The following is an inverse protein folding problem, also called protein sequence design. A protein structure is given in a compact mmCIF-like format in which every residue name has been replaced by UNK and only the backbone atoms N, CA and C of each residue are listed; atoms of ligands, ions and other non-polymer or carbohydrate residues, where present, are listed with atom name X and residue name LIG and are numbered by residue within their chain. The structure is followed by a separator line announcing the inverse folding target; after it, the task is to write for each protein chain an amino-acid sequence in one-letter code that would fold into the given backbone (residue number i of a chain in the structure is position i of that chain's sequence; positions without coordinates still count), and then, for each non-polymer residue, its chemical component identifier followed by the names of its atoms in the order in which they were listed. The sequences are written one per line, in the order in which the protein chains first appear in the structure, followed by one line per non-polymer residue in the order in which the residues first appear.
data_IF_153256826581
#
_entry.id   IF_153256826581
#
_cell.length_a   1.000
_cell.length_b   1.000
_cell.length_c   1.000
_cell.angle_alpha   90.00
_cell.angle_beta   90.00
_cell.angle_gamma   90.00
#
_symmetry.space_group_name_H-M   'P 1'
#
loop_
_entity.id
_entity.type
_entity.pdbx_description
1 polymer ?
#
# COMPACT_ATOMS: atom_id res chain seq x y z
N UNK A 1 36.64 -20.36 -91.18
CA UNK A 1 37.16 -19.69 -92.11
C UNK A 1 38.73 -19.38 -92.96
N UNK A 2 40.16 -19.35 -91.46
CA UNK A 2 41.24 -19.10 -92.33
C UNK A 2 41.51 -20.46 -93.35
N UNK A 3 40.80 -21.14 -93.17
CA UNK A 3 41.03 -22.27 -94.53
C UNK A 3 40.96 -21.81 -95.81
N UNK A 4 39.86 -21.03 -95.94
CA UNK A 4 39.55 -20.23 -97.33
C UNK A 4 40.27 -19.50 -98.13
N UNK A 5 40.88 -18.71 -97.09
CA UNK A 5 42.04 -17.64 -97.45
C UNK A 5 43.69 -18.43 -97.69
N UNK A 6 43.83 -19.35 -97.25
CA UNK A 6 45.45 -19.67 -98.16
C UNK A 6 44.58 -20.44 -98.77
N UNK A 7 43.65 -21.14 -99.22
CA UNK A 7 43.29 -21.57 -100.94
C UNK A 7 44.01 -20.67 -101.99
N UNK A 8 43.06 -19.21 -101.73
CA UNK A 8 43.14 -18.35 -102.74
C UNK A 8 44.34 -17.54 -102.99
N UNK A 9 45.03 -17.69 -101.84
CA UNK A 9 46.71 -17.38 -101.79
C UNK A 9 47.54 -18.55 -102.59
N UNK A 10 47.64 -19.81 -102.29
CA UNK A 10 47.70 -20.93 -102.93
C UNK A 10 47.43 -20.99 -104.75
N UNK A 11 46.22 -20.80 -104.99
CA UNK A 11 45.86 -20.45 -106.22
C UNK A 11 46.64 -19.05 -106.90
N UNK A 12 46.38 -18.46 -106.01
CA UNK A 12 47.48 -16.56 -106.75
C UNK A 12 49.04 -17.57 -107.38
N UNK A 13 49.23 -17.88 -106.36
CA UNK A 13 50.56 -18.12 -106.53
C UNK A 13 51.12 -19.28 -107.75
N UNK A 14 50.35 -20.44 -107.34
CA UNK A 14 50.09 -21.73 -108.86
C UNK A 14 49.79 -20.61 -110.44
N UNK A 15 49.29 -19.79 -110.19
CA UNK A 15 48.30 -18.97 -111.28
C UNK A 15 50.05 -18.00 -111.73
N UNK A 16 50.43 -17.50 -110.93
CA UNK A 16 51.76 -17.01 -111.18
C UNK A 16 53.09 -17.49 -111.40
N UNK A 17 53.19 -18.50 -111.06
CA UNK A 17 54.15 -19.20 -111.63
C UNK A 17 53.91 -20.10 -113.43
N UNK A 18 52.70 -20.36 -113.08
CA UNK A 18 52.34 -20.50 -114.73
C UNK A 18 52.61 -19.43 -115.70
N UNK A 19 52.53 -18.62 -115.41
CA UNK A 19 52.67 -17.11 -115.99
C UNK A 19 54.10 -16.50 -116.49
N UNK A 20 54.90 -16.95 -115.39
CA UNK A 20 56.27 -16.72 -115.31
C UNK A 20 57.15 -18.05 -116.53
N UNK A 21 56.44 -19.09 -117.15
CA UNK A 21 56.75 -20.32 -117.76
C UNK A 21 56.53 -19.65 -119.05
N UNK A 22 55.93 -18.91 -119.08
CA UNK A 22 55.35 -19.14 -120.58
C UNK A 22 55.61 -18.23 -121.67
N UNK A 23 56.93 -17.23 -121.34
CA UNK A 23 56.70 -15.42 -122.05
C UNK A 23 58.40 -15.40 -122.61
N UNK A 24 58.80 -14.79 -123.65
CA UNK A 24 59.87 -14.44 -124.34
C UNK A 24 60.47 -13.26 -124.29
N UNK A 25 61.39 -12.43 -124.41
CA UNK A 25 62.13 -11.55 -125.23
C UNK A 25 61.17 -9.93 -124.39
N UNK A 26 60.19 -9.75 -125.04
CA UNK A 26 59.76 -8.08 -124.84
C UNK A 26 58.60 -8.19 -124.22
N UNK A 27 58.40 -9.89 -124.03
CA UNK A 27 57.05 -9.93 -123.20
C UNK A 27 57.19 -10.56 -121.65
N UNK A 28 58.30 -10.14 -121.26
CA UNK A 28 59.14 -10.54 -120.22
C UNK A 28 59.25 -9.32 -119.65
N UNK A 29 59.41 -8.18 -119.66
CA UNK A 29 59.00 -7.23 -118.96
C UNK A 29 57.92 -6.58 -118.56
N UNK A 30 56.54 -6.91 -119.17
CA UNK A 30 55.19 -6.85 -119.14
C UNK A 30 54.59 -8.17 -118.19
N UNK A 31 55.53 -8.94 -118.53
CA UNK A 31 55.01 -10.30 -117.59
C UNK A 31 55.56 -10.01 -115.99
N UNK A 32 56.54 -9.40 -115.91
CA UNK A 32 57.52 -9.06 -114.61
C UNK A 32 56.92 -7.70 -113.85
N UNK A 33 56.31 -7.12 -114.86
CA UNK A 33 54.81 -5.35 -114.05
C UNK A 33 54.08 -6.17 -113.69
N UNK A 34 53.79 -7.01 -114.42
CA UNK A 34 52.10 -7.65 -113.85
C UNK A 34 52.30 -8.42 -112.89
N UNK A 35 53.66 -9.46 -112.88
CA UNK A 35 53.80 -10.04 -111.56
C UNK A 35 54.28 -9.43 -110.30
N UNK A 36 54.75 -8.20 -110.23
CA UNK A 36 54.82 -6.89 -109.42
C UNK A 36 53.55 -6.19 -108.74
N UNK A 37 52.73 -6.17 -109.94
CA UNK A 37 51.45 -5.60 -109.63
C UNK A 37 50.77 -6.71 -108.92
N UNK A 38 50.70 -8.06 -109.02
CA UNK A 38 50.09 -9.15 -108.28
C UNK A 38 50.75 -9.22 -107.04
N UNK A 39 51.66 -9.17 -106.47
CA UNK A 39 52.76 -9.05 -105.59
C UNK A 39 51.76 -8.03 -104.81
N UNK A 40 52.11 -6.86 -105.22
CA UNK A 40 51.56 -5.61 -104.55
C UNK A 40 49.80 -5.90 -104.21
N UNK A 41 49.39 -6.14 -104.83
CA UNK A 41 47.81 -6.97 -104.86
C UNK A 41 47.52 -8.45 -103.67
N UNK A 42 48.56 -8.84 -103.27
CA UNK A 42 48.69 -9.82 -103.06
C UNK A 42 49.14 -9.44 -101.49
N UNK A 43 50.19 -8.83 -101.34
CA UNK A 43 50.34 -7.62 -99.90
C UNK A 43 49.00 -6.87 -99.46
N UNK A 44 48.58 -6.17 -100.08
CA UNK A 44 47.55 -5.43 -100.22
C UNK A 44 46.76 -6.31 -99.33
N UNK A 45 46.64 -7.68 -100.17
CA UNK A 45 45.25 -8.41 -99.43
C UNK A 45 45.70 -9.27 -97.71
N UNK A 46 47.24 -9.16 -97.74
CA UNK A 46 47.41 -10.21 -96.55
C UNK A 46 47.53 -8.80 -95.41
N UNK A 47 47.74 -7.51 -95.48
CA UNK A 47 48.01 -6.79 -94.71
C UNK A 47 46.27 -6.41 -94.74
N UNK A 48 45.11 -6.44 -95.30
CA UNK A 48 43.63 -6.39 -95.22
C UNK A 48 43.32 -7.30 -94.31
N UNK A 49 43.83 -8.72 -94.34
CA UNK A 49 43.52 -10.09 -93.81
C UNK A 49 44.04 -10.04 -92.09
N UNK A 50 45.61 -9.10 -92.32
CA UNK A 50 45.86 -9.20 -90.98
C UNK A 50 45.26 -7.73 -90.24
N UNK A 51 45.17 -6.70 -90.29
CA UNK A 51 44.17 -6.02 -89.82
C UNK A 51 42.00 -6.33 -89.65
N UNK A 52 41.79 -7.20 -90.50
CA UNK A 52 40.44 -7.54 -89.96
C UNK A 52 40.77 -8.73 -89.05
N UNK A 53 41.96 -9.63 -89.02
CA UNK A 53 41.70 -10.49 -87.96
C UNK A 53 42.61 -10.22 -86.44
N UNK A 54 42.72 -8.98 -86.19
CA UNK A 54 42.85 -7.80 -85.10
C UNK A 54 41.65 -7.11 -84.80
N UNK A 55 40.96 -6.92 -85.54
CA UNK A 55 39.66 -6.44 -85.70
C UNK A 55 38.72 -7.44 -84.97
N UNK A 56 38.55 -8.28 -85.41
CA UNK A 56 37.74 -9.46 -84.75
C UNK A 56 38.11 -10.22 -83.25
N UNK A 57 39.55 -10.24 -83.38
CA UNK A 57 40.23 -10.41 -81.69
C UNK A 57 39.81 -9.35 -80.75
N UNK A 58 40.00 -7.82 -81.36
CA UNK A 58 39.35 -6.86 -80.55
C UNK A 58 38.02 -7.41 -80.22
N UNK A 59 37.28 -7.44 -81.35
CA UNK A 59 35.49 -7.62 -80.69
C UNK A 59 34.98 -8.97 -79.92
N UNK A 60 35.90 -10.04 -80.08
CA UNK A 60 36.02 -11.32 -78.94
C UNK A 60 36.12 -10.86 -77.93
N UNK A 61 36.81 -10.12 -77.46
CA UNK A 61 37.82 -9.85 -76.21
C UNK A 61 36.15 -8.29 -75.83
N UNK A 62 36.42 -7.43 -76.51
CA UNK A 62 35.03 -6.41 -75.58
C UNK A 62 34.12 -7.60 -75.65
N UNK A 63 33.13 -8.35 -76.25
CA UNK A 63 32.09 -9.30 -76.35
C UNK A 63 32.19 -9.94 -75.00
N UNK A 64 33.17 -10.82 -74.23
CA UNK A 64 33.93 -11.09 -73.31
C UNK A 64 33.72 -10.27 -72.19
N UNK A 65 34.37 -9.12 -72.45
CA UNK A 65 34.21 -8.28 -70.90
C UNK A 65 33.31 -7.88 -71.08
N UNK A 66 31.88 -7.70 -71.98
CA UNK A 66 30.85 -7.37 -71.56
C UNK A 66 30.24 -8.14 -71.16
N UNK A 67 30.09 -9.49 -71.45
CA UNK A 67 29.38 -10.86 -70.43
C UNK A 67 30.14 -10.87 -69.27
N UNK A 68 31.10 -10.33 -68.88
CA UNK A 68 32.01 -10.74 -67.50
C UNK A 68 30.70 -9.67 -66.81
N UNK A 69 30.91 -8.36 -67.23
CA UNK A 69 30.26 -7.32 -66.57
C UNK A 69 29.21 -7.40 -66.22
N UNK A 70 28.25 -8.37 -67.36
CA UNK A 70 27.03 -8.36 -66.83
C UNK A 70 26.50 -9.10 -65.65
N UNK A 71 27.69 -10.66 -65.75
CA UNK A 71 27.40 -11.92 -64.88
C UNK A 71 27.89 -11.24 -63.21
N UNK A 72 28.66 -9.65 -63.57
CA UNK A 72 29.45 -9.01 -62.36
C UNK A 72 27.63 -8.71 -61.33
N UNK A 73 27.43 -7.91 -62.44
CA UNK A 73 26.48 -6.67 -62.54
C UNK A 73 24.94 -7.95 -61.19
N UNK A 74 24.75 -9.08 -62.21
CA UNK A 74 23.63 -10.10 -61.47
C UNK A 74 23.86 -10.54 -60.34
N UNK A 75 25.38 -10.55 -60.43
CA UNK A 75 25.87 -11.49 -58.72
C UNK A 75 25.28 -10.06 -57.97
N UNK A 76 25.54 -8.93 -58.25
CA UNK A 76 25.88 -7.83 -57.21
C UNK A 76 24.22 -7.84 -56.79
N UNK A 77 23.14 -8.03 -57.93
CA UNK A 77 21.94 -7.42 -57.77
C UNK A 77 21.07 -8.96 -56.86
N UNK A 78 21.66 -10.19 -57.02
CA UNK A 78 21.31 -11.09 -56.33
C UNK A 78 21.74 -10.98 -55.06
N UNK A 79 22.81 -10.58 -54.41
CA UNK A 79 23.21 -10.28 -53.27
C UNK A 79 22.23 -9.34 -52.69
N UNK A 80 22.11 -8.25 -53.33
CA UNK A 80 20.83 -6.98 -53.01
C UNK A 80 19.63 -8.25 -52.55
N UNK A 81 19.22 -8.77 -53.41
CA UNK A 81 17.69 -9.03 -53.22
C UNK A 81 17.97 -9.80 -52.02
N UNK A 82 19.09 -10.57 -52.23
CA UNK A 82 18.96 -11.45 -50.71
C UNK A 82 18.96 -10.27 -49.00
N UNK A 83 19.43 -9.33 -49.37
CA UNK A 83 19.53 -8.60 -48.17
C UNK A 83 18.49 -8.55 -47.89
N UNK A 84 17.50 -7.75 -49.03
CA UNK A 84 16.24 -6.96 -48.62
C UNK A 84 15.95 -8.03 -48.15
N UNK A 85 15.71 -9.63 -48.36
CA UNK A 85 14.94 -10.37 -48.27
C UNK A 85 15.22 -10.78 -46.35
N UNK A 86 15.95 -10.58 -46.02
CA UNK A 86 16.35 -10.72 -44.66
C UNK A 86 15.98 -9.15 -43.98
N UNK A 87 16.07 -8.47 -44.42
CA UNK A 87 15.69 -6.87 -43.78
C UNK A 87 13.81 -7.18 -43.48
N UNK A 88 13.30 -7.74 -44.43
CA UNK A 88 11.70 -7.84 -44.86
C UNK A 88 11.60 -9.03 -43.27
N UNK A 89 12.71 -10.12 -43.02
CA UNK A 89 12.14 -10.98 -42.14
C UNK A 89 12.33 -10.33 -41.20
N UNK A 90 13.48 -9.50 -40.83
CA UNK A 90 13.57 -8.55 -39.47
C UNK A 90 12.36 -7.69 -39.52
N UNK A 91 12.15 -7.12 -40.12
CA UNK A 91 10.90 -6.23 -39.77
C UNK A 91 9.54 -6.76 -39.46
N UNK A 92 9.28 -7.95 -40.12
CA UNK A 92 8.32 -9.06 -39.88
C UNK A 92 8.57 -9.30 -38.60
N UNK A 93 9.63 -9.91 -37.82
CA UNK A 93 9.73 -10.08 -36.37
C UNK A 93 9.97 -9.03 -35.90
N UNK A 94 10.54 -7.86 -35.71
CA UNK A 94 10.18 -6.91 -35.12
C UNK A 94 8.57 -6.36 -35.30
N UNK A 95 7.94 -6.39 -36.43
CA UNK A 95 6.69 -6.28 -36.03
C UNK A 95 5.78 -7.17 -35.04
N UNK A 96 5.88 -8.61 -35.63
CA UNK A 96 5.33 -9.34 -34.32
C UNK A 96 5.89 -9.22 -32.95
N UNK A 97 6.89 -8.99 -32.73
CA UNK A 97 7.05 -8.62 -31.39
C UNK A 97 6.88 -6.97 -30.84
N UNK A 98 6.27 -6.27 -31.71
CA UNK A 98 5.42 -5.25 -31.34
C UNK A 98 4.14 -5.61 -31.02
N UNK A 99 3.86 -6.00 -31.83
CA UNK A 99 2.37 -6.48 -31.31
C UNK A 99 2.00 -7.27 -29.98
N UNK A 100 2.99 -8.29 -30.10
CA UNK A 100 3.21 -9.29 -28.63
C UNK A 100 3.09 -8.21 -27.77
N UNK A 101 4.18 -7.06 -27.61
CA UNK A 101 4.17 -6.43 -26.36
C UNK A 101 3.08 -5.49 -26.27
N UNK A 102 2.51 -4.36 -27.25
CA UNK A 102 1.25 -4.12 -27.16
C UNK A 102 0.05 -4.73 -26.50
N UNK A 103 -0.06 -6.08 -26.98
CA UNK A 103 -1.48 -7.48 -26.78
C UNK A 103 -0.39 -7.17 -25.34
N UNK A 104 0.44 -7.70 -24.59
CA UNK A 104 0.47 -8.02 -23.19
C UNK A 104 0.45 -6.44 -22.62
N UNK A 105 0.79 -5.62 -23.21
CA UNK A 105 0.74 -3.98 -22.10
C UNK A 105 -0.64 -3.71 -22.20
N UNK A 106 -1.52 -3.97 -23.32
CA UNK A 106 -3.09 -3.81 -23.02
C UNK A 106 -3.86 -4.83 -22.16
N UNK A 107 -3.59 -5.94 -22.16
CA UNK A 107 -3.92 -7.08 -21.16
C UNK A 107 -3.27 -6.81 -19.49
N UNK A 108 -2.52 -6.61 -19.48
CA UNK A 108 -1.44 -5.81 -17.90
C UNK A 108 -2.68 -4.95 -17.78
N UNK A 109 -2.69 -3.65 -18.83
CA UNK A 109 -3.84 -2.41 -18.09
C UNK A 109 -5.11 -2.70 -17.87
N UNK A 110 -5.72 -3.75 -19.02
CA UNK A 110 -7.43 -4.40 -18.92
C UNK A 110 -7.13 -4.68 -17.11
N UNK A 111 -6.03 -5.72 -16.76
CA UNK A 111 -5.90 -6.55 -15.61
C UNK A 111 -5.68 -5.29 -14.26
N UNK A 112 -4.97 -4.31 -14.84
CA UNK A 112 -4.87 -3.95 -13.54
C UNK A 112 -6.31 -2.28 -13.55
N UNK A 113 -6.54 -2.10 -13.81
CA UNK A 113 -8.01 -1.94 -14.19
C UNK A 113 -8.96 -2.46 -13.23
N UNK A 114 -9.40 -3.42 -13.53
CA UNK A 114 -10.47 -4.42 -12.90
C UNK A 114 -10.02 -4.29 -11.45
N UNK A 115 -8.29 -4.67 -11.27
CA UNK A 115 -8.38 -4.65 -9.48
C UNK A 115 -8.39 -3.25 -9.14
N UNK A 116 -8.55 -2.30 -9.34
CA UNK A 116 -8.63 -0.70 -9.10
C UNK A 116 -10.36 -0.65 -8.75
N UNK A 117 -11.30 -1.37 -10.03
CA UNK A 117 -12.31 -1.17 -10.20
C UNK A 117 -12.89 -2.19 -8.42
N UNK A 118 -12.69 -3.31 -8.33
CA UNK A 118 -12.72 -4.05 -7.30
C UNK A 118 -12.37 -3.53 -5.99
N UNK A 119 -11.27 -2.62 -5.95
CA UNK A 119 -10.65 -2.08 -4.61
C UNK A 119 -11.22 -0.67 -4.51
N UNK A 120 -12.09 -0.14 -5.43
CA UNK A 120 -13.25 0.77 -5.39
C UNK A 120 -14.43 0.61 -4.51
N UNK A 121 -14.70 -0.75 -5.26
CA UNK A 121 -16.24 -1.13 -4.76
C UNK A 121 -15.54 -1.77 -3.35
N UNK A 122 -14.92 -2.05 -3.09
CA UNK A 122 -14.88 -2.88 -1.38
C UNK A 122 -14.53 -1.46 -0.67
N UNK A 123 -13.93 -0.36 -0.92
CA UNK A 123 -13.77 0.42 -0.30
C UNK A 123 -14.96 1.40 -0.04
N UNK A 124 -15.96 1.09 -1.27
CA UNK A 124 -17.29 1.39 -0.87
C UNK A 124 -18.14 1.78 -0.03
N UNK A 125 -17.94 -0.54 -0.25
CA UNK A 125 -18.75 -1.14 0.55
C UNK A 125 -18.15 -0.74 2.39
N UNK A 126 -16.75 -0.81 2.42
CA UNK A 126 -16.33 -0.77 3.70
C UNK A 126 -17.10 1.20 4.21
N UNK A 127 -16.77 1.72 3.49
CA UNK A 127 -17.59 3.54 3.66
C UNK A 127 -18.98 3.09 4.15
N UNK A 128 -19.69 2.25 3.58
CA UNK A 128 -21.03 2.05 3.99
C UNK A 128 -21.23 1.40 5.41
N UNK A 129 -20.37 0.86 5.69
CA UNK A 129 -20.28 -0.18 7.28
C UNK A 129 -19.92 0.83 8.10
N UNK A 130 -18.84 1.63 7.64
CA UNK A 130 -18.57 2.84 8.30
C UNK A 130 -19.60 3.68 8.85
N UNK A 131 -20.33 4.22 7.89
CA UNK A 131 -21.41 5.17 8.22
C UNK A 131 -22.50 4.61 9.21
N UNK A 132 -23.00 3.31 8.64
CA UNK A 132 -24.05 2.61 9.54
C UNK A 132 -23.55 2.56 10.73
N UNK A 133 -22.02 2.18 11.42
CA UNK A 133 -21.67 2.21 12.46
C UNK A 133 -21.56 3.19 13.37
N UNK A 134 -21.20 4.43 12.54
CA UNK A 134 -21.14 5.90 13.00
C UNK A 134 -22.86 6.22 13.51
N UNK A 135 -23.52 6.26 12.61
CA UNK A 135 -24.70 6.74 13.24
C UNK A 135 -25.26 5.93 14.31
N UNK A 136 -25.02 4.16 14.37
CA UNK A 136 -25.56 3.46 15.48
C UNK A 136 -24.85 4.00 16.88
N UNK A 137 -23.58 4.50 16.60
CA UNK A 137 -22.79 5.12 17.95
C UNK A 137 -23.33 5.96 18.12
N UNK A 138 -23.76 6.94 17.42
CA UNK A 138 -24.17 8.07 17.49
C UNK A 138 -25.65 8.43 18.03
N UNK A 139 -26.70 7.46 17.86
CA UNK A 139 -28.30 6.94 18.60
C UNK A 139 -27.56 6.23 20.19
N UNK A 140 -26.47 5.53 20.34
CA UNK A 140 -26.10 4.93 21.32
C UNK A 140 -26.05 6.25 22.33
N UNK A 141 -24.74 6.72 22.09
CA UNK A 141 -24.64 8.26 22.72
C UNK A 141 -25.60 8.84 23.35
N UNK A 142 -26.76 9.53 22.46
CA UNK A 142 -27.31 10.25 22.77
C UNK A 142 -28.57 9.55 23.62
N UNK A 143 -28.74 8.40 23.73
CA UNK A 143 -29.24 7.89 24.63
C UNK A 143 -28.67 7.86 26.10
N UNK A 144 -27.65 7.37 25.90
CA UNK A 144 -26.69 7.58 26.99
C UNK A 144 -26.81 8.94 28.16
N UNK A 145 -26.55 10.21 27.22
CA UNK A 145 -26.57 11.30 27.34
C UNK A 145 -28.00 11.45 27.82
N UNK A 146 -28.96 11.19 27.55
CA UNK A 146 -30.17 11.53 27.70
C UNK A 146 -30.32 11.11 28.83
N UNK A 147 -30.29 9.79 29.09
CA UNK A 147 -30.43 8.98 30.69
C UNK A 147 -29.65 9.56 31.36
N UNK A 148 -28.03 10.31 31.33
CA UNK A 148 -27.30 11.38 32.30
C UNK A 148 -27.78 12.11 32.67
N UNK A 149 -28.40 12.86 31.57
CA UNK A 149 -29.38 13.85 32.29
C UNK A 149 -30.51 14.11 33.25
N UNK A 150 -30.85 13.18 32.75
CA UNK A 150 -32.64 12.78 33.30
C UNK A 150 -31.99 11.81 35.05
N UNK A 151 -31.01 11.42 35.15
CA UNK A 151 -30.16 11.30 36.12
C UNK A 151 -29.89 12.61 37.06
N UNK A 152 -29.07 13.72 36.52
CA UNK A 152 -28.73 14.96 37.00
C UNK A 152 -29.88 15.29 37.43
N UNK A 153 -30.98 15.65 36.58
CA UNK A 153 -32.43 16.36 37.00
C UNK A 153 -33.08 15.75 37.98
N UNK A 154 -32.50 14.22 38.29
CA UNK A 154 -33.40 13.57 39.42
C UNK A 154 -32.40 13.89 40.66
N UNK A 155 -31.44 13.93 40.75
CA UNK A 155 -30.50 14.39 41.84
C UNK A 155 -30.77 15.60 42.33
N UNK A 156 -30.84 16.89 41.26
CA UNK A 156 -31.13 17.78 41.66
C UNK A 156 -32.21 18.17 42.26
N UNK A 157 -33.71 17.17 42.00
CA UNK A 157 -34.44 17.70 42.44
C UNK A 157 -34.68 16.90 44.01
N UNK A 158 -34.27 15.35 44.11
CA UNK A 158 -33.83 15.27 45.58
C UNK A 158 -33.24 16.71 46.87
N UNK A 159 -31.46 16.84 46.23
CA UNK A 159 -31.23 17.77 46.57
C UNK A 159 -32.28 19.03 47.30
N UNK A 160 -32.71 19.17 46.39
CA UNK A 160 -33.82 20.73 46.29
C UNK A 160 -35.05 20.33 47.82
N UNK A 161 -35.54 19.17 47.82
CA UNK A 161 -36.63 18.43 48.34
C UNK A 161 -35.64 18.09 49.67
N UNK A 162 -34.64 17.96 49.78
CA UNK A 162 -33.64 17.81 51.24
C UNK A 162 -33.08 19.13 52.18
N UNK A 163 -33.14 20.14 50.67
CA UNK A 163 -32.61 21.75 51.34
C UNK A 163 -34.31 22.27 52.08
N UNK A 164 -35.10 21.79 51.69
CA UNK A 164 -36.88 22.34 51.55
C UNK A 164 -36.66 21.46 53.05
N UNK A 165 -36.98 20.19 53.43
CA UNK A 165 -37.08 19.59 54.75
C UNK A 165 -36.16 20.00 55.73
N UNK A 166 -34.32 20.20 55.42
CA UNK A 166 -33.77 20.84 56.64
C UNK A 166 -34.31 22.69 56.67
N UNK A 167 -35.12 23.43 56.04
CA UNK A 167 -35.23 25.08 56.46
C UNK A 167 -36.49 24.28 57.18
N UNK A 168 -37.86 23.74 56.90
CA UNK A 168 -38.53 23.27 57.82
C UNK A 168 -37.90 22.83 59.43
N UNK A 169 -37.26 21.71 59.36
CA UNK A 169 -36.58 21.20 60.80
C UNK A 169 -35.67 22.45 61.48
N UNK A 170 -35.17 23.68 60.61
CA UNK A 170 -34.33 24.80 61.07
C UNK A 170 -35.85 25.14 61.52
N UNK A 171 -36.75 26.09 61.15
CA UNK A 171 -37.98 26.75 61.38
C UNK A 171 -38.71 25.97 62.58
N UNK A 172 -38.80 24.44 63.00
CA UNK A 172 -39.12 23.95 63.85
C UNK A 172 -38.06 24.18 65.15
N UNK A 173 -37.01 23.90 64.79
CA UNK A 173 -35.96 24.24 66.11
C UNK A 173 -36.70 25.82 66.23
N UNK A 174 -36.42 26.80 65.80
CA UNK A 174 -36.55 28.18 66.16
C UNK A 174 -37.74 28.39 66.96
N UNK A 175 -38.69 27.92 66.74
CA UNK A 175 -40.11 27.72 67.31
C UNK A 175 -40.08 27.23 68.80
N UNK A 176 -39.37 25.96 68.89
CA UNK A 176 -39.02 25.13 69.98
C UNK A 176 -37.92 25.94 71.20
N UNK A 177 -36.91 26.76 70.84
CA UNK A 177 -36.26 27.40 71.37
C UNK A 177 -36.88 28.69 71.66
N UNK A 178 -38.22 29.12 70.89
CA UNK A 178 -38.82 30.62 71.53
C UNK A 178 -39.46 30.24 72.65
N UNK A 179 -40.50 28.69 72.23
CA UNK A 179 -41.35 28.31 73.47
C UNK A 179 -40.74 27.96 74.35
N UNK A 180 -39.64 27.32 74.77
CA UNK A 180 -38.57 27.00 75.53
C UNK A 180 -38.09 27.95 76.35
N UNK A 181 -37.65 29.33 75.96
CA UNK A 181 -36.95 30.48 76.27
C UNK A 181 -38.44 31.21 77.49
N UNK A 182 -39.92 31.14 76.64
CA UNK A 182 -41.11 31.43 77.27
C UNK A 182 -41.16 30.68 78.55
N UNK A 183 -41.24 29.50 78.18
CA UNK A 183 -41.39 28.59 79.83
C UNK A 183 -40.29 29.05 80.51
N UNK A 184 -39.27 29.14 80.10
CA UNK A 184 -38.30 29.71 81.09
C UNK A 184 -38.73 31.03 81.90
N UNK A 185 -38.98 32.24 81.42
CA UNK A 185 -39.22 33.51 81.99
C UNK A 185 -40.83 33.47 82.64
N UNK A 186 -41.60 32.48 81.94
CA UNK A 186 -42.56 32.25 83.16
C UNK A 186 -42.47 31.12 84.34
N UNK A 187 -41.48 30.12 84.01
CA UNK A 187 -40.96 29.45 85.78
C UNK A 187 -40.03 30.79 86.44
N UNK A 188 -39.50 31.61 86.03
CA UNK A 188 -38.72 32.52 86.58
C UNK A 188 -39.98 33.39 87.66
N UNK A 189 -40.73 33.79 86.69
CA UNK A 189 -41.76 34.78 86.97
C UNK A 189 -42.48 33.98 88.39
N UNK A 190 -42.68 32.98 88.21
CA UNK A 190 -43.47 31.86 89.19
C UNK A 190 -42.17 31.69 90.14
N UNK A 191 -41.44 31.74 89.91
CA UNK A 191 -40.38 31.23 90.80
C UNK A 191 -40.09 32.97 91.91
N UNK A 192 -40.16 34.01 90.98
CA UNK A 192 -40.31 34.97 91.81
C UNK A 192 -41.46 35.67 92.80
N UNK A 193 -42.89 34.98 92.54
CA UNK A 193 -44.08 35.17 93.16
C UNK A 193 -43.93 34.52 94.30
N UNK A 194 -43.67 33.02 94.22
CA UNK A 194 -43.27 32.04 95.36
C UNK A 194 -42.24 32.27 96.30
N UNK A 195 -41.24 33.18 95.75
CA UNK A 195 -40.46 33.95 96.69
C UNK A 195 -41.11 35.60 97.53
N UNK A 196 -41.76 36.28 96.69
CA UNK A 196 -42.56 37.04 97.67
C UNK A 196 -44.10 36.60 98.31
N UNK A 197 -44.02 35.16 98.97
CA UNK A 197 -44.47 35.00 99.93
C UNK A 197 -44.31 34.43 100.80
N UNK A 198 -44.80 34.77 101.99
CA UNK A 198 -43.70 34.87 103.74
C UNK A 198 -43.50 33.30 103.81
N UNK A 199 -42.71 33.10 104.74
CA UNK A 199 -42.12 31.42 104.64
C UNK A 199 -43.12 31.17 105.81
N UNK A 200 -44.15 29.73 105.66
CA UNK A 200 -44.49 29.13 106.14
C UNK A 200 -43.66 28.59 107.76
N UNK A 201 -44.20 28.86 108.59
CA UNK A 201 -43.36 28.25 110.18
C UNK A 201 -43.40 26.55 109.64
N UNK A 202 -42.00 26.04 110.51
CA UNK A 202 -41.80 24.68 110.13
C UNK A 202 -42.94 23.78 111.08
N UNK A 203 -43.72 23.21 110.30
CA UNK A 203 -43.92 21.44 110.89
C UNK A 203 -43.79 19.96 110.25
N UNK A 204 -43.71 19.25 110.80
CA UNK A 204 -42.81 17.69 110.97
C UNK A 204 -43.18 17.04 109.82
N UNK A 205 -41.95 16.62 109.43
CA UNK A 205 -41.97 14.84 109.00
C UNK A 205 -43.16 13.97 109.44
N UNK A 206 -43.33 12.77 108.92
CA UNK A 206 -42.81 11.58 107.41
C UNK A 206 -44.13 11.07 106.85
N UNK A 207 -44.24 10.49 105.50
CA UNK A 207 -43.44 9.18 105.10
C UNK A 207 -42.68 9.24 103.93
N UNK A 208 -42.59 7.92 103.64
CA UNK A 208 -41.42 7.95 102.56
C UNK A 208 -41.59 8.50 100.86
N UNK A 209 -40.74 8.89 100.62
CA UNK A 209 -40.43 9.56 99.28
C UNK A 209 -41.08 8.52 98.09
N UNK A 210 -42.11 9.72 97.69
CA UNK A 210 -42.23 9.55 95.85
C UNK A 210 -41.65 9.91 95.04
N UNK A 211 -40.96 9.82 93.99
CA UNK A 211 -39.68 10.23 93.35
C UNK A 211 -39.61 11.77 92.79
N UNK A 212 -39.12 12.71 93.84
CA UNK A 212 -39.68 13.79 93.37
C UNK A 212 -39.00 13.94 92.03
N UNK A 213 -40.12 15.27 91.60
CA UNK A 213 -39.92 15.68 90.29
C UNK A 213 -38.56 15.89 89.60
N UNK A 214 -37.40 16.61 90.18
CA UNK A 214 -36.18 16.26 90.18
C UNK A 214 -35.54 15.01 89.83
N UNK A 215 -36.29 14.12 90.72
CA UNK A 215 -35.37 12.93 90.23
C UNK A 215 -36.13 12.08 89.14
N UNK A 216 -36.23 12.60 88.75
CA UNK A 216 -37.36 12.07 87.41
C UNK A 216 -36.69 12.72 86.18
N UNK A 217 -36.74 14.05 86.45
CA UNK A 217 -35.65 15.24 85.39
C UNK A 217 -34.34 14.67 85.40
N UNK A 218 -33.78 14.24 86.28
CA UNK A 218 -32.35 13.38 86.60
C UNK A 218 -32.10 12.11 85.39
N UNK A 219 -33.14 11.13 85.51
CA UNK A 219 -33.38 10.35 84.87
C UNK A 219 -34.04 10.56 83.47
N UNK A 220 -34.46 11.48 83.14
CA UNK A 220 -34.85 11.95 81.68
C UNK A 220 -33.74 11.96 80.89
N UNK A 221 -32.71 13.05 81.95
CA UNK A 221 -31.85 13.68 81.56
C UNK A 221 -30.58 12.54 81.30
N UNK A 222 -30.72 11.73 81.73
CA UNK A 222 -29.36 10.83 81.48
C UNK A 222 -29.81 9.74 80.60
N UNK A 223 -31.33 9.23 80.25
CA UNK A 223 -31.54 8.55 78.84
C UNK A 223 -31.57 9.69 78.03
N UNK A 224 -31.56 11.07 77.70
CA UNK A 224 -31.42 11.85 76.25
C UNK A 224 -29.78 11.66 76.31
N UNK A 225 -29.06 12.02 77.35
CA UNK A 225 -27.42 11.50 77.59
C UNK A 225 -26.90 10.21 76.83
N UNK A 226 -28.04 8.94 76.88
CA UNK A 226 -27.57 7.81 76.80
C UNK A 226 -27.76 7.72 75.09
N UNK A 227 -29.32 8.18 75.18
CA UNK A 227 -29.82 8.82 73.43
C UNK A 227 -28.43 8.98 72.38
N UNK A 228 -28.08 10.67 72.57
CA UNK A 228 -26.85 11.27 72.17
C UNK A 228 -25.74 10.18 71.84
N UNK A 229 -25.53 9.24 73.20
CA UNK A 229 -24.04 9.14 72.99
C UNK A 229 -24.11 7.80 72.45
N UNK A 230 -25.60 6.61 72.25
CA UNK A 230 -25.96 5.95 70.88
C UNK A 230 -25.89 6.76 69.35
N UNK A 231 -26.26 7.49 69.21
CA UNK A 231 -26.18 8.39 68.15
C UNK A 231 -24.72 8.70 67.35
N UNK A 232 -24.12 8.89 68.63
CA UNK A 232 -22.18 9.38 68.71
C UNK A 232 -21.79 8.52 68.00
N UNK A 233 -22.09 7.09 68.41
CA UNK A 233 -21.44 5.56 68.41
C UNK A 233 -22.15 5.32 67.11
N UNK A 234 -23.29 5.40 66.15
CA UNK A 234 -23.59 4.76 65.15
C UNK A 234 -22.95 5.98 64.03
N UNK A 235 -22.88 7.33 64.22
CA UNK A 235 -22.10 8.25 63.77
C UNK A 235 -20.87 7.92 63.21
N UNK A 236 -20.33 7.24 64.63
CA UNK A 236 -18.34 6.33 64.15
C UNK A 236 -18.30 5.32 63.36
N UNK A 237 -19.92 4.69 63.62
CA UNK A 237 -19.64 2.99 62.48
C UNK A 237 -19.99 3.52 60.98
N UNK A 238 -20.53 4.63 61.32
CA UNK A 238 -20.88 5.20 59.14
C UNK A 238 -19.70 5.72 58.77
N UNK A 239 -19.20 6.49 59.98
CA UNK A 239 -17.77 7.03 58.99
C UNK A 239 -16.94 5.94 58.98
N UNK A 240 -16.37 4.94 59.63
CA UNK A 240 -15.58 3.78 59.86
C UNK A 240 -16.02 3.23 58.29
N UNK A 241 -17.59 2.87 58.25
CA UNK A 241 -18.05 2.08 57.13
C UNK A 241 -17.41 3.48 55.40
N UNK A 242 -17.69 4.38 55.40
CA UNK A 242 -17.30 4.87 54.31
C UNK A 242 -15.73 5.23 54.15
N UNK A 243 -14.75 5.23 55.65
CA UNK A 243 -13.58 5.24 55.53
C UNK A 243 -13.01 3.91 55.06
N UNK A 244 -13.46 2.31 54.83
CA UNK A 244 -13.48 1.31 54.32
C UNK A 244 -13.65 1.29 52.90
N UNK A 245 -14.93 1.96 52.60
CA UNK A 245 -15.28 1.96 51.15
C UNK A 245 -14.26 2.93 50.58
N UNK A 246 -13.74 4.12 50.93
CA UNK A 246 -12.66 4.97 50.40
C UNK A 246 -11.51 4.14 50.02
N UNK A 247 -11.04 3.61 50.82
CA UNK A 247 -10.12 2.92 50.95
C UNK A 247 -10.03 1.78 49.94
N UNK A 248 -11.67 1.15 49.68
CA UNK A 248 -11.71 -0.19 48.60
C UNK A 248 -11.75 0.71 47.12
N UNK A 249 -12.71 1.96 46.87
CA UNK A 249 -12.17 2.18 45.64
C UNK A 249 -11.07 3.06 44.99
N UNK A 250 -10.15 3.75 46.39
CA UNK A 250 -9.03 3.89 45.59
C UNK A 250 -7.98 3.20 45.50
N UNK A 251 -8.51 1.39 45.98
CA UNK A 251 -7.51 0.50 45.74
C UNK A 251 -7.78 -0.31 43.57
N UNK A 252 -9.39 -0.42 43.80
CA UNK A 252 -9.86 -0.23 42.52
C UNK A 252 -9.19 0.50 41.33
N UNK A 253 -8.88 1.82 41.63
CA UNK A 253 -8.72 3.06 41.09
C UNK A 253 -7.37 2.62 40.58
N UNK A 254 -6.60 2.54 41.63
CA UNK A 254 -5.00 1.93 41.54
C UNK A 254 -4.69 0.71 40.30
N UNK A 255 -5.80 -0.05 40.92
CA UNK A 255 -5.63 -1.08 39.79
C UNK A 255 -6.28 -0.87 38.17
N UNK A 256 -6.91 -0.39 38.09
CA UNK A 256 -7.53 0.79 36.60
C UNK A 256 -6.66 1.42 36.14
N UNK A 257 -5.17 1.88 37.21
CA UNK A 257 -4.93 3.05 36.25
C UNK A 257 -3.52 2.24 36.05
N UNK A 258 -2.72 0.76 37.04
CA UNK A 258 -1.78 -0.21 36.17
C UNK A 258 -2.08 -0.53 35.18
N UNK A 259 -3.60 -1.30 34.59
CA UNK A 259 -4.21 -1.84 33.99
C UNK A 259 -4.13 -0.77 31.98
N UNK A 260 -4.64 0.57 32.47
CA UNK A 260 -4.46 1.18 31.73
C UNK A 260 -3.03 1.53 30.96
N UNK A 261 -1.79 1.59 32.32
CA UNK A 261 -0.47 1.58 31.75
C UNK A 261 0.16 0.40 30.95
N UNK A 262 -0.50 -0.67 31.41
CA UNK A 262 0.38 -1.88 30.37
C UNK A 262 -0.49 -1.78 29.48
N UNK A 263 -1.67 -1.26 29.18
CA UNK A 263 -2.43 -1.08 27.57
C UNK A 263 -1.78 -0.34 27.25
N UNK A 264 -1.22 0.52 27.36
CA UNK A 264 -0.15 1.49 26.84
C UNK A 264 0.95 1.07 26.10
N UNK A 265 1.72 0.35 27.32
CA UNK A 265 2.99 -0.06 27.48
C UNK A 265 2.78 -1.40 25.80
N UNK A 266 1.13 -2.08 26.19
CA UNK A 266 0.90 -3.04 24.89
C UNK A 266 0.94 -2.31 23.61
N UNK A 267 0.52 -1.18 23.51
CA UNK A 267 0.13 -0.20 22.47
C UNK A 267 1.40 -0.22 21.97
N UNK A 268 2.33 0.46 22.73
CA UNK A 268 4.15 1.09 22.24
C UNK A 268 4.56 -0.10 21.83
N UNK A 269 4.68 -1.35 22.41
CA UNK A 269 5.60 -2.50 22.14
C UNK A 269 5.02 -2.86 21.02
N UNK A 270 3.60 -2.80 20.71
CA UNK A 270 3.07 -3.28 19.49
C UNK A 270 3.39 -2.60 18.42
N UNK A 271 3.37 -0.98 18.59
CA UNK A 271 3.69 -0.03 17.29
C UNK A 271 5.68 -0.42 17.27
N UNK A 272 6.26 -0.40 18.30
CA UNK A 272 7.65 -0.87 17.74
C UNK A 272 8.45 -2.45 17.20
N UNK A 273 7.67 -3.12 17.50
CA UNK A 273 7.26 -4.28 16.51
C UNK A 273 6.62 -3.97 14.64
N UNK A 274 5.75 -2.96 14.64
CA UNK A 274 5.86 -2.49 13.42
C UNK A 274 6.93 -1.86 12.65
N UNK A 275 7.47 -1.12 13.74
CA UNK A 275 8.96 -0.09 13.58
C UNK A 275 10.14 -0.74 12.86
N UNK A 276 10.28 -2.17 13.44
CA UNK A 276 11.09 -2.70 13.11
C UNK A 276 11.30 -3.75 11.76
N UNK A 277 10.47 -3.57 10.95
CA UNK A 277 10.44 -3.87 9.39
C UNK A 277 11.79 -2.95 8.74
N UNK A 278 12.79 -3.12 8.03
CA UNK A 278 13.68 -2.69 7.80
C UNK A 278 13.18 -2.24 6.79
N UNK A 279 13.24 -0.66 6.46
CA UNK A 279 12.63 0.29 5.09
C UNK A 279 14.25 0.40 4.49
N UNK A 280 14.34 -0.32 3.34
CA UNK A 280 15.17 -0.36 2.13
C UNK A 280 16.04 1.18 2.32
N UNK A 281 17.25 1.06 1.94
CA UNK A 281 18.09 1.84 2.18
C UNK A 281 17.96 2.65 1.05
N UNK A 282 18.04 3.46 1.08
CA UNK A 282 18.51 4.76 -0.18
C UNK A 282 19.74 5.15 0.11
N UNK A 283 20.65 4.74 -0.99
CA UNK A 283 22.02 5.01 -0.69
C UNK A 283 21.95 6.71 -2.31
N UNK A 284 22.90 7.46 -1.80
CA UNK A 284 23.00 9.01 -2.87
C UNK A 284 24.14 8.38 -4.04
N UNK A 285 22.93 9.00 -4.93
CA UNK A 285 24.27 9.53 -6.00
C UNK A 285 25.51 9.61 -6.08
N UNK A 286 26.39 9.67 -6.50
CA UNK A 286 27.45 10.21 -6.77
C UNK A 286 28.33 9.56 -8.43
N UNK A 287 29.27 9.82 -9.14
CA UNK A 287 28.73 9.34 -10.74
C UNK A 287 29.69 8.61 -11.19
N UNK A 288 29.24 8.13 -12.51
CA UNK A 288 29.71 7.68 -13.74
C UNK A 288 31.39 7.35 -13.75
N UNK A 289 31.89 6.03 -13.35
CA UNK A 289 33.65 5.97 -14.51
C UNK A 289 32.97 4.50 -15.25
N UNK A 290 32.94 4.33 -16.20
CA UNK A 290 33.84 3.35 -16.95
C UNK A 290 33.66 1.90 -16.77
N UNK A 291 33.29 0.89 -17.73
CA UNK A 291 33.15 -0.29 -18.28
C UNK A 291 34.68 -1.08 -18.28
N UNK A 292 34.78 -2.36 -18.45
CA UNK A 292 33.74 -3.37 -18.94
C UNK A 292 34.27 -4.79 -17.75
N UNK A 293 33.92 -5.82 -18.24
CA UNK A 293 33.78 -7.32 -18.75
C UNK A 293 33.94 -8.44 -17.46
N UNK A 294 32.67 -9.50 -17.69
CA UNK A 294 33.13 -10.59 -17.56
C UNK A 294 32.59 -10.94 -16.41
N UNK A 295 31.72 -12.18 -16.47
CA UNK A 295 31.89 -13.80 -15.91
C UNK A 295 30.45 -13.67 -15.05
N UNK A 296 29.32 -14.30 -15.73
CA UNK A 296 29.03 -15.45 -15.50
C UNK A 296 27.80 -15.83 -14.39
N UNK A 297 26.41 -16.78 -14.76
CA UNK A 297 25.80 -17.45 -13.93
C UNK A 297 24.69 -17.32 -13.16
N UNK A 298 24.04 -16.72 -14.18
CA UNK A 298 22.31 -17.36 -13.60
C UNK A 298 22.70 -19.03 -13.62
N UNK A 299 22.05 -19.35 -12.59
CA UNK A 299 21.15 -20.56 -12.11
C UNK A 299 21.32 -20.61 -10.32
N UNK A 300 20.47 -20.26 -9.91
CA UNK A 300 20.15 -20.09 -8.49
C UNK A 300 18.19 -19.82 -8.00
N UNK A 301 17.56 -20.69 -8.42
CA UNK A 301 16.38 -21.28 -7.69
C UNK A 301 15.11 -19.92 -7.79
N UNK A 302 14.36 -20.20 -8.49
CA UNK A 302 13.00 -19.75 -8.59
C UNK A 302 12.36 -20.45 -7.60
N UNK A 303 12.74 -21.48 -6.79
CA UNK A 303 12.40 -22.65 -5.93
C UNK A 303 12.22 -21.78 -4.59
N UNK A 304 13.24 -20.44 -4.30
CA UNK A 304 13.33 -20.24 -3.04
C UNK A 304 12.47 -18.74 -3.22
N UNK A 305 11.79 -18.23 -4.59
CA UNK A 305 10.35 -17.60 -4.09
C UNK A 305 9.34 -18.07 -4.17
N UNK A 306 9.57 -19.21 -4.45
CA UNK A 306 8.32 -19.46 -4.27
C UNK A 306 7.54 -20.77 -2.87
N UNK A 307 8.88 -20.58 -2.31
CA UNK A 307 9.05 -21.47 -0.83
C UNK A 307 8.39 -19.94 0.30
N UNK A 308 8.41 -18.60 -0.36
CA UNK A 308 8.24 -17.19 0.42
C UNK A 308 6.66 -17.22 0.38
N UNK A 309 5.91 -17.25 -0.93
CA UNK A 309 4.74 -16.92 -0.95
C UNK A 309 4.04 -18.06 -0.43
N UNK A 310 4.22 -19.50 -0.34
CA UNK A 310 3.59 -20.58 0.21
C UNK A 310 3.58 -19.89 1.99
N UNK A 311 4.60 -19.40 2.79
CA UNK A 311 5.03 -19.66 4.15
C UNK A 311 4.24 -17.94 4.12
N UNK A 312 3.81 -17.05 3.48
CA UNK A 312 3.10 -15.89 3.89
C UNK A 312 1.72 -16.40 4.02
N UNK A 313 1.12 -17.26 3.27
CA UNK A 313 -0.09 -17.83 2.51
C UNK A 313 -0.49 -18.30 3.78
N UNK A 314 0.26 -19.58 3.82
CA UNK A 314 0.26 -20.23 5.44
C UNK A 314 -0.47 -19.82 6.40
N UNK A 315 0.95 -18.36 6.66
CA UNK A 315 0.39 -17.79 7.93
C UNK A 315 -0.38 -16.85 8.10
N UNK A 316 -1.13 -16.41 6.76
CA UNK A 316 -2.49 -15.29 6.75
C UNK A 316 -3.37 -16.68 6.99
N UNK A 317 -3.55 -18.05 6.60
CA UNK A 317 -4.29 -19.04 6.26
C UNK A 317 -4.84 -19.23 8.33
N UNK A 318 -3.32 -19.24 9.02
CA UNK A 318 -3.86 -19.67 10.40
C UNK A 318 -3.98 -18.55 11.16
N UNK A 319 -3.50 -17.41 10.90
CA UNK A 319 -4.52 -16.06 11.59
C UNK A 319 -6.14 -16.14 11.36
N UNK A 320 -6.82 -16.56 10.32
CA UNK A 320 -8.18 -16.81 10.16
C UNK A 320 -8.76 -17.42 10.82
N UNK A 321 -7.82 -18.83 10.79
CA UNK A 321 -8.57 -20.12 11.54
C UNK A 321 -8.67 -19.43 13.40
N UNK A 322 -7.31 -18.83 13.72
CA UNK A 322 -7.33 -18.67 15.08
C UNK A 322 -8.46 -17.39 15.75
N UNK A 323 -9.03 -16.69 14.63
CA UNK A 323 -9.78 -15.77 14.78
C UNK A 323 -11.43 -16.39 15.01
N UNK A 324 -11.80 -17.49 14.07
CA UNK A 324 -12.66 -18.07 13.94
C UNK A 324 -12.94 -18.72 15.03
N UNK A 325 -12.27 -19.25 15.85
CA UNK A 325 -12.17 -20.24 17.24
C UNK A 325 -12.73 -19.27 18.48
N UNK A 326 -12.24 -18.61 18.47
CA UNK A 326 -12.49 -17.28 19.61
C UNK A 326 -14.28 -17.31 19.50
N UNK A 327 -14.79 -16.99 18.55
CA UNK A 327 -16.81 -16.72 18.36
C UNK A 327 -17.48 -17.55 18.12
N UNK A 328 -17.10 -18.98 19.05
CA UNK A 328 -18.04 -19.85 19.17
C UNK A 328 -18.51 -20.04 20.98
N UNK A 329 -19.51 -19.48 21.07
CA UNK A 329 -20.49 -19.97 22.21
C UNK A 329 -20.56 -18.90 23.36
N UNK A 330 -21.79 -17.68 23.45
CA UNK A 330 -22.05 -17.65 25.10
C UNK A 330 -23.34 -18.11 24.62
N UNK A 331 -23.90 -19.54 25.30
CA UNK A 331 -24.94 -20.07 26.19
C UNK A 331 -24.79 -21.25 26.74
N UNK A 332 -24.72 -21.19 28.36
CA UNK A 332 -25.50 -22.05 29.11
C UNK A 332 -24.93 -21.90 30.59
N UNK A 333 -25.72 -20.91 31.07
CA UNK A 333 -25.60 -21.10 32.63
C UNK A 333 -26.84 -20.31 32.98
N UNK A 334 -27.93 -21.89 33.36
CA UNK A 334 -29.09 -21.74 34.24
C UNK A 334 -29.04 -23.46 34.40
N UNK A 335 -28.73 -23.97 35.83
CA UNK A 335 -29.25 -25.11 36.12
C UNK A 335 -28.60 -25.30 37.48
#
# INVERSE_FOLDING_TARGET
MRANYQSLYEAAEMWRQRYLEAVEGDSMRDAAATVLKFEALIEQQRLRIEALQQALAAAEAAATAAGARERSALEKANGARQMLEKLEEELAKEKALRLAQGQAAHEAAQQAAAELAQAVAAHEAASKIARTKISALEEEAAEERSKHDAALAEEAARASRAEAALRDLREELRLSTEKLEALQKDYLRIQAQAQALPPPAPAAAPPPPAMTASEMELRSLRSERDSWRLVAEQAELMKDRSDRELKQTKLVLAQLKKDAERERLDKENGAAAVASVPSPRVLPTAPEQSRPASGSRLAGSQAGREARARTIVDAARSAVKGVSSRVASPRDVSG
#
